data_IF_870406866946
#
_entry.id   IF_870406866946
#
_cell.length_a   1.000
_cell.length_b   1.000
_cell.length_c   1.000
_cell.angle_alpha   90.00
_cell.angle_beta   90.00
_cell.angle_gamma   90.00
#
_symmetry.space_group_name_H-M   'P 1'
#
loop_
_entity.id
_entity.type
_entity.pdbx_description
1 polymer ?
#
# COMPACT_ATOMS: atom_id res chain seq x y z
N UNK A 1 18.25 -21.15 -13.42
CA UNK A 1 18.57 -21.15 -14.58
C UNK A 1 18.34 -19.65 -14.67
N UNK A 2 18.51 -18.54 -15.34
CA UNK A 2 19.98 -18.19 -15.44
C UNK A 2 20.81 -16.99 -14.77
N UNK A 3 22.00 -17.23 -14.63
CA UNK A 3 23.14 -16.64 -14.50
C UNK A 3 24.02 -16.15 -15.79
N UNK A 4 23.59 -14.81 -15.60
CA UNK A 4 24.53 -14.35 -16.72
C UNK A 4 24.56 -12.45 -16.56
N UNK A 5 24.93 -12.23 -15.36
CA UNK A 5 25.33 -10.63 -14.76
C UNK A 5 26.71 -10.47 -15.33
N UNK A 6 27.25 -10.27 -16.48
CA UNK A 6 28.77 -9.97 -16.75
C UNK A 6 29.24 -8.70 -15.94
N UNK A 7 29.86 -9.34 -15.19
CA UNK A 7 30.74 -7.97 -14.15
C UNK A 7 31.48 -7.65 -15.28
N UNK A 8 31.03 -6.95 -15.71
CA UNK A 8 32.98 -5.83 -16.51
C UNK A 8 33.19 -5.77 -15.30
N UNK A 9 34.84 -6.48 -15.13
CA UNK A 9 36.03 -5.84 -15.01
C UNK A 9 36.24 -4.46 -15.58
N UNK A 10 35.72 -3.56 -14.63
CA UNK A 10 36.49 -2.10 -15.12
C UNK A 10 37.99 -2.52 -14.55
N UNK A 11 39.15 -2.86 -15.60
CA UNK A 11 40.35 -2.75 -15.13
C UNK A 11 40.75 -1.74 -14.51
N UNK A 12 40.01 -1.43 -13.41
CA UNK A 12 40.67 0.34 -12.27
C UNK A 12 42.28 -0.13 -12.68
N UNK A 13 43.58 0.39 -12.89
CA UNK A 13 44.30 0.12 -13.15
C UNK A 13 45.10 -0.09 -11.80
N UNK A 14 45.47 -1.23 -11.12
CA UNK A 14 45.94 -1.12 -10.08
C UNK A 14 47.30 -0.51 -9.54
N UNK A 15 47.59 0.45 -8.84
CA UNK A 15 48.55 1.34 -8.34
C UNK A 15 49.13 0.71 -6.85
N UNK A 16 50.41 1.12 -6.61
CA UNK A 16 50.96 0.38 -5.95
C UNK A 16 50.87 1.39 -4.80
N UNK A 17 50.17 1.13 -3.98
CA UNK A 17 49.83 2.53 -2.41
C UNK A 17 50.69 1.85 -0.80
N UNK A 18 50.41 2.81 -0.46
CA UNK A 18 50.94 2.71 0.56
C UNK A 18 49.98 2.63 2.33
N UNK A 19 50.76 1.80 2.68
CA UNK A 19 49.70 1.45 4.01
C UNK A 19 50.50 1.43 4.90
N UNK A 20 50.28 2.01 6.64
CA UNK A 20 50.57 2.45 7.54
C UNK A 20 50.44 1.22 8.32
N UNK A 21 51.63 0.49 9.11
CA UNK A 21 50.99 -0.86 10.14
C UNK A 21 50.55 -0.40 11.12
N UNK A 22 49.95 -1.25 11.66
CA UNK A 22 49.05 -0.51 13.11
C UNK A 22 50.69 -0.92 14.20
N UNK A 23 50.18 0.43 14.93
CA UNK A 23 51.09 0.61 16.64
C UNK A 23 52.59 1.59 15.53
N UNK A 24 52.44 1.99 14.07
CA UNK A 24 53.26 2.97 13.87
C UNK A 24 52.60 4.92 14.30
N UNK A 25 53.33 5.44 14.94
CA UNK A 25 52.57 6.81 15.64
C UNK A 25 53.87 7.69 14.94
N UNK A 26 52.90 8.78 14.04
CA UNK A 26 54.12 9.86 13.40
C UNK A 26 53.78 10.51 14.35
N UNK A 27 55.16 11.03 14.84
CA UNK A 27 55.27 12.10 15.95
C UNK A 27 55.18 13.61 14.61
N UNK A 28 54.01 14.06 14.71
CA UNK A 28 53.83 15.46 14.43
C UNK A 28 54.40 16.31 12.88
N UNK A 29 54.72 14.93 12.61
CA UNK A 29 55.88 16.00 10.90
C UNK A 29 54.58 15.84 9.75
N UNK A 30 54.95 17.29 9.07
CA UNK A 30 53.86 17.26 7.63
C UNK A 30 54.78 16.63 6.43
N UNK A 31 55.60 15.58 6.59
CA UNK A 31 56.51 14.84 5.93
C UNK A 31 55.97 13.18 5.61
N UNK A 32 55.29 12.56 6.59
CA UNK A 32 55.47 11.56 6.79
C UNK A 32 54.35 10.71 5.80
N UNK A 33 54.80 9.51 5.09
CA UNK A 33 53.48 8.70 4.18
C UNK A 33 52.32 8.22 5.47
N UNK A 34 51.26 8.11 4.36
CA UNK A 34 49.69 7.73 4.74
C UNK A 34 49.44 7.00 3.85
N UNK A 35 48.24 6.33 4.82
CA UNK A 35 47.61 4.98 4.50
C UNK A 35 46.83 5.63 3.02
N UNK A 36 46.93 5.15 1.66
CA UNK A 36 46.69 5.88 0.58
C UNK A 36 47.61 6.41 -0.37
N UNK A 37 48.65 6.94 0.44
CA UNK A 37 49.19 7.52 -0.89
C UNK A 37 50.41 6.78 -1.93
N UNK A 38 50.40 7.09 -3.24
CA UNK A 38 50.21 5.85 -4.48
C UNK A 38 51.46 6.05 -4.57
N UNK A 39 52.53 5.24 -4.33
CA UNK A 39 53.69 5.04 -5.22
C UNK A 39 54.51 5.16 -6.34
N UNK A 40 55.08 6.02 -6.80
CA UNK A 40 55.45 6.59 -8.28
C UNK A 40 57.02 6.46 -8.23
N UNK A 41 58.07 6.24 -7.62
CA UNK A 41 59.35 6.02 -8.08
C UNK A 41 60.07 5.12 -6.68
N UNK A 42 60.53 4.48 -6.97
CA UNK A 42 61.40 3.86 -5.63
C UNK A 42 62.84 3.79 -6.24
N UNK A 43 64.02 4.48 -5.52
CA UNK A 43 65.11 4.48 -6.05
C UNK A 43 65.96 3.23 -4.27
N UNK A 44 67.08 2.70 -5.07
CA UNK A 44 67.46 2.20 -4.29
C UNK A 44 68.65 2.39 -4.65
N UNK A 45 69.81 3.22 -3.54
CA UNK A 45 71.32 3.50 -3.77
C UNK A 45 71.85 4.40 -4.62
N UNK A 46 72.80 4.23 -5.50
CA UNK A 46 72.77 5.01 -6.91
C UNK A 46 72.27 3.67 -7.79
N UNK A 47 71.30 3.45 -7.79
CA UNK A 47 70.63 2.85 -8.78
C UNK A 47 69.99 3.60 -9.47
N UNK A 48 69.24 3.36 -10.59
CA UNK A 48 68.34 4.20 -11.64
C UNK A 48 67.12 3.98 -10.96
N UNK A 49 66.19 4.76 -10.63
CA UNK A 49 65.16 4.20 -10.08
C UNK A 49 63.93 4.17 -10.72
N UNK A 50 63.24 3.29 -9.97
CA UNK A 50 62.19 2.24 -10.58
C UNK A 50 61.00 3.09 -10.36
N UNK A 51 60.17 3.42 -11.69
CA UNK A 51 59.04 4.34 -11.96
C UNK A 51 57.82 3.40 -12.24
N UNK A 52 56.90 3.67 -11.48
CA UNK A 52 55.44 3.37 -12.00
C UNK A 52 55.21 3.46 -13.43
N UNK A 53 54.40 2.90 -14.17
CA UNK A 53 53.60 1.75 -13.59
C UNK A 53 54.13 0.81 -13.32
N UNK A 54 54.15 0.21 -12.05
CA UNK A 54 54.84 -1.28 -12.05
C UNK A 54 54.13 -2.41 -12.52
N UNK A 55 55.32 -2.75 -13.22
CA UNK A 55 54.39 -4.09 -14.58
C UNK A 55 54.47 -5.12 -13.54
N UNK A 56 53.38 -6.19 -12.88
CA UNK A 56 53.39 -6.58 -11.38
C UNK A 56 53.21 -6.26 -10.68
N UNK A 57 52.99 -4.65 -10.71
CA UNK A 57 52.37 -4.34 -9.13
C UNK A 57 53.33 -4.51 -8.09
N UNK A 58 52.78 -4.67 -6.79
CA UNK A 58 53.50 -4.63 -5.33
C UNK A 58 54.71 -5.97 -5.57
N UNK A 59 54.05 -6.97 -6.28
CA UNK A 59 54.94 -8.29 -6.31
C UNK A 59 56.31 -8.07 -6.96
N UNK A 60 56.54 -7.28 -7.55
CA UNK A 60 57.80 -6.53 -8.76
C UNK A 60 58.33 -5.51 -7.71
N UNK A 61 57.53 -4.88 -6.89
CA UNK A 61 58.38 -3.95 -5.86
C UNK A 61 58.76 -4.63 -4.99
N UNK A 62 58.70 -5.75 -4.23
CA UNK A 62 58.50 -6.62 -3.18
C UNK A 62 60.23 -7.68 -3.57
N UNK A 63 60.30 -7.83 -5.39
CA UNK A 63 61.31 -8.24 -5.70
C UNK A 63 62.57 -7.29 -5.76
N UNK A 64 62.24 -6.42 -5.95
CA UNK A 64 63.65 -5.31 -6.16
C UNK A 64 64.03 -5.14 -4.31
N UNK A 65 63.01 -5.00 -3.91
CA UNK A 65 63.14 -4.91 -2.40
C UNK A 65 64.15 -6.24 -1.61
N UNK A 66 63.61 -7.34 -2.03
CA UNK A 66 64.27 -8.65 -2.08
C UNK A 66 65.63 -8.94 -2.18
N UNK A 67 66.49 -8.35 -3.77
CA UNK A 67 67.03 -7.92 -4.06
C UNK A 67 68.39 -6.56 -3.28
N UNK A 68 67.56 -5.84 -3.45
CA UNK A 68 68.76 -4.71 -2.59
C UNK A 68 68.88 -5.33 -1.12
N UNK A 69 68.02 -5.45 -0.40
CA UNK A 69 68.39 -6.46 0.43
C UNK A 69 69.27 -6.57 0.65
N UNK A 70 69.22 -8.22 -0.74
CA UNK A 70 70.58 -9.39 -0.26
C UNK A 70 71.85 -8.72 -0.69
N UNK A 71 72.19 -7.12 -1.57
CA UNK A 71 73.12 -6.91 -1.85
C UNK A 71 73.56 -5.91 -0.52
N UNK A 72 73.10 -5.64 0.53
CA UNK A 72 72.89 -5.20 1.69
C UNK A 72 72.60 -3.50 1.33
N UNK A 73 72.47 -3.32 0.45
CA UNK A 73 71.37 -1.89 -0.02
C UNK A 73 70.42 -1.14 0.14
N UNK A 74 70.29 -1.54 1.73
CA UNK A 74 69.07 -1.17 2.57
C UNK A 74 68.36 -0.03 2.62
N UNK A 75 69.32 1.27 2.04
CA UNK A 75 68.71 2.63 2.28
C UNK A 75 68.05 2.67 0.94
N UNK A 76 66.91 3.61 1.25
CA UNK A 76 65.74 3.85 -0.22
C UNK A 76 65.16 4.87 0.11
N UNK A 77 64.50 5.10 -1.14
CA UNK A 77 63.92 6.17 -0.99
C UNK A 77 62.54 6.05 -2.21
N UNK A 78 61.36 6.28 -1.38
CA UNK A 78 60.37 6.45 -2.23
C UNK A 78 59.61 7.52 -2.11
N UNK A 79 59.27 7.98 -3.36
CA UNK A 79 58.80 8.91 -4.18
C UNK A 79 57.10 8.39 -4.29
N UNK A 80 56.09 8.88 -3.47
CA UNK A 80 54.88 9.16 -3.26
C UNK A 80 54.23 10.17 -3.29
N UNK A 81 52.99 10.25 -4.22
CA UNK A 81 52.17 11.29 -4.54
C UNK A 81 50.48 11.37 -4.00
N UNK A 82 50.32 12.15 -3.11
CA UNK A 82 49.06 12.70 -2.36
C UNK A 82 48.44 13.57 -2.88
N UNK A 83 46.83 13.15 -3.26
CA UNK A 83 46.03 13.95 -3.47
C UNK A 83 45.92 14.11 -5.07
N UNK A 84 45.08 14.83 -5.78
CA UNK A 84 44.91 14.83 -7.19
C UNK A 84 45.81 15.91 -7.54
N UNK A 85 46.37 16.61 -6.72
CA UNK A 85 47.49 18.01 -7.67
C UNK A 85 48.56 17.79 -7.23
N UNK A 86 49.00 16.42 -7.33
CA UNK A 86 50.22 15.62 -7.59
C UNK A 86 51.09 16.32 -6.36
N UNK A 87 50.65 16.12 -5.50
CA UNK A 87 51.69 16.65 -4.18
C UNK A 87 52.64 15.36 -3.69
N UNK A 88 54.39 15.47 -4.20
CA UNK A 88 55.13 14.41 -4.12
C UNK A 88 55.79 14.54 -3.06
N UNK A 89 55.82 13.60 -2.77
CA UNK A 89 56.62 13.06 -0.69
C UNK A 89 57.76 12.33 -0.99
N UNK A 90 58.77 12.24 -1.02
CA UNK A 90 60.21 11.75 -0.86
C UNK A 90 60.17 11.13 0.60
N UNK A 91 60.21 9.59 0.82
CA UNK A 91 60.13 8.94 1.90
C UNK A 91 61.22 8.39 2.09
N UNK A 92 62.28 8.58 2.61
CA UNK A 92 63.77 8.08 3.20
C UNK A 92 63.56 6.60 4.23
N UNK A 93 63.40 5.58 3.67
CA UNK A 93 63.22 4.28 4.59
C UNK A 93 64.23 3.71 4.12
N UNK A 94 64.37 2.50 5.40
CA UNK A 94 65.29 1.30 5.18
C UNK A 94 64.22 -0.28 4.69
N UNK A 95 65.04 -0.70 4.46
CA UNK A 95 64.32 -2.54 3.59
C UNK A 95 64.51 -2.96 5.10
N UNK A 96 63.40 -3.30 5.53
CA UNK A 96 63.18 -4.55 6.68
C UNK A 96 62.25 -5.80 6.57
N UNK A 97 63.04 -6.95 7.01
CA UNK A 97 61.96 -8.37 6.64
C UNK A 97 61.04 -8.75 7.34
N UNK A 98 60.04 -8.85 7.13
CA UNK A 98 58.64 -8.97 8.29
C UNK A 98 58.28 -10.46 7.85
N UNK A 99 58.76 -10.36 9.22
CA UNK A 99 58.88 -12.29 9.42
C UNK A 99 57.37 -12.60 9.58
N UNK A 100 56.28 -11.75 10.20
CA UNK A 100 55.04 -12.18 10.42
C UNK A 100 54.02 -12.44 9.36
N UNK A 101 54.23 -12.39 8.08
CA UNK A 101 53.95 -12.40 6.83
C UNK A 101 54.04 -12.64 5.89
N UNK A 102 54.81 -13.89 5.97
CA UNK A 102 55.65 -15.22 4.90
C UNK A 102 57.06 -14.89 4.93
N UNK A 103 57.54 -15.58 4.08
CA UNK A 103 59.00 -15.43 3.38
C UNK A 103 58.75 -14.81 2.10
N UNK A 104 60.11 -13.91 2.27
CA UNK A 104 60.10 -12.70 1.37
C UNK A 104 59.51 -11.49 1.17
N UNK A 105 59.09 -11.33 2.44
CA UNK A 105 58.29 -10.06 3.00
C UNK A 105 58.92 -8.92 3.38
N UNK A 106 58.61 -7.96 2.92
CA UNK A 106 59.54 -6.56 3.56
C UNK A 106 58.84 -5.11 3.53
N UNK A 107 58.99 -4.56 4.56
CA UNK A 107 58.76 -2.99 4.90
C UNK A 107 59.50 -1.90 5.08
N UNK A 108 58.81 -1.14 5.02
CA UNK A 108 59.56 0.26 4.83
C UNK A 108 59.61 0.73 6.15
N UNK A 109 61.13 1.01 7.09
CA UNK A 109 60.97 1.80 8.10
C UNK A 109 61.37 3.06 7.78
N UNK A 110 60.93 4.25 8.45
CA UNK A 110 61.60 5.59 8.19
C UNK A 110 62.92 5.33 8.55
N UNK A 111 63.55 6.60 8.08
CA UNK A 111 65.23 6.65 8.41
C UNK A 111 65.38 7.44 9.57
N UNK A 112 64.24 8.52 9.56
CA UNK A 112 64.00 9.77 10.39
C UNK A 112 63.14 9.30 11.68
N UNK A 113 62.10 8.17 11.51
CA UNK A 113 61.79 8.02 12.74
C UNK A 113 61.36 6.42 12.86
N UNK A 114 62.17 5.49 13.28
CA UNK A 114 62.23 3.99 13.51
C UNK A 114 60.57 3.39 13.90
N UNK A 115 59.89 4.59 14.16
CA UNK A 115 58.45 3.96 14.38
C UNK A 115 57.36 4.25 13.64
N UNK A 116 57.83 4.81 12.62
CA UNK A 116 57.04 4.63 11.44
C UNK A 116 57.41 3.54 10.15
N UNK A 117 56.20 2.60 10.26
CA UNK A 117 56.73 1.43 9.42
C UNK A 117 55.66 1.59 8.43
N UNK A 118 55.54 1.13 7.01
CA UNK A 118 54.74 1.03 5.71
C UNK A 118 55.30 0.25 5.04
N UNK A 119 53.72 -0.68 4.59
CA UNK A 119 53.74 -1.60 3.71
C UNK A 119 53.03 -1.02 1.97
N UNK A 120 53.49 -1.63 0.97
CA UNK A 120 53.34 -1.65 -0.03
C UNK A 120 52.18 -2.39 -0.37
N UNK A 121 51.17 -2.16 -0.99
CA UNK A 121 50.11 -2.85 -1.30
C UNK A 121 49.05 -2.19 -2.51
N UNK A 122 48.52 -3.73 -3.70
CA UNK A 122 47.72 -2.97 -4.59
C UNK A 122 46.43 -2.67 -4.80
N UNK A 123 46.08 -1.50 -5.25
CA UNK A 123 44.83 -0.67 -4.52
C UNK A 123 44.90 -0.08 -6.16
N UNK A 124 43.27 0.32 -6.44
CA UNK A 124 42.62 1.46 -7.41
C UNK A 124 42.93 2.89 -6.57
N UNK A 125 42.86 3.39 -8.28
CA UNK A 125 43.68 4.73 -7.69
C UNK A 125 42.15 5.20 -7.28
N UNK A 126 41.42 5.09 -7.42
CA UNK A 126 39.72 5.53 -6.98
C UNK A 126 39.94 5.60 -5.69
N UNK A 127 40.39 4.46 -5.03
CA UNK A 127 40.68 3.56 -3.32
C UNK A 127 41.13 4.44 -2.96
N UNK A 128 42.67 4.97 -3.31
CA UNK A 128 43.76 6.08 -2.74
C UNK A 128 43.17 6.82 -2.04
N UNK A 129 42.98 7.98 -3.26
CA UNK A 129 41.96 8.99 -3.26
C UNK A 129 40.96 9.12 -2.04
N UNK A 130 40.24 8.07 -2.54
CA UNK A 130 39.35 8.31 -1.09
C UNK A 130 40.02 7.74 0.54
N UNK A 131 41.21 7.38 0.61
CA UNK A 131 41.96 7.53 2.02
C UNK A 131 42.78 8.71 2.14
N UNK A 132 42.93 8.86 1.39
CA UNK A 132 44.10 9.97 1.53
C UNK A 132 43.11 11.62 1.50
N UNK A 133 41.00 11.16 2.00
CA UNK A 133 40.43 11.68 1.83
C UNK A 133 40.41 12.14 3.42
N UNK A 134 39.99 13.94 3.81
CA UNK A 134 39.56 13.93 5.44
C UNK A 134 38.71 12.96 6.28
N UNK A 135 39.01 13.34 7.39
CA UNK A 135 38.14 12.55 8.37
C UNK A 135 36.32 13.02 7.83
N UNK A 136 36.13 13.99 7.78
CA UNK A 136 35.10 14.23 7.18
C UNK A 136 34.63 13.54 5.84
N UNK A 137 35.05 13.37 4.60
CA UNK A 137 34.85 12.87 3.84
C UNK A 137 34.74 11.18 3.94
N UNK A 138 35.67 10.61 4.73
CA UNK A 138 35.26 9.15 5.01
C UNK A 138 34.15 9.33 5.59
N UNK A 139 33.56 9.84 6.80
CA UNK A 139 32.08 9.64 7.38
C UNK A 139 31.28 9.98 6.09
N UNK A 140 31.16 10.88 5.56
CA UNK A 140 30.21 11.41 4.71
C UNK A 140 30.03 10.19 3.35
N UNK A 141 31.34 9.18 3.05
CA UNK A 141 31.61 8.28 2.10
C UNK A 141 30.91 7.22 3.37
N UNK A 142 31.31 6.47 4.19
CA UNK A 142 30.38 5.39 4.89
C UNK A 142 29.28 5.81 5.27
N UNK A 143 28.17 7.42 5.35
CA UNK A 143 27.36 7.30 5.47
C UNK A 143 26.96 7.11 3.69
N UNK A 144 27.12 7.54 2.91
CA UNK A 144 26.73 7.59 1.74
C UNK A 144 26.44 5.94 1.34
N UNK A 145 27.45 5.26 1.88
CA UNK A 145 27.67 3.74 1.62
C UNK A 145 26.68 2.94 2.87
N UNK A 146 25.86 3.42 3.43
CA UNK A 146 25.39 2.64 4.41
C UNK A 146 23.81 2.47 3.92
N UNK A 147 23.73 1.18 4.08
CA UNK A 147 22.37 0.63 3.63
C UNK A 147 21.71 0.39 4.75
N UNK A 148 20.30 1.00 5.22
CA UNK A 148 19.16 0.50 5.51
C UNK A 148 18.74 -1.29 5.12
N UNK A 149 19.06 -1.79 6.25
CA UNK A 149 18.64 -3.47 5.29
C UNK A 149 16.83 -3.61 6.41
N UNK A 150 15.85 -4.31 5.50
CA UNK A 150 14.69 -4.91 5.68
C UNK A 150 14.80 -5.65 6.95
N UNK A 151 13.37 -5.82 7.91
CA UNK A 151 13.84 -6.30 8.89
C UNK A 151 12.31 -6.49 8.66
N UNK A 152 11.85 -8.16 9.80
CA UNK A 152 10.42 -8.68 9.64
C UNK A 152 10.39 -8.75 11.05
N UNK A 153 8.88 -8.74 11.81
CA UNK A 153 8.17 -8.55 13.19
C UNK A 153 7.22 -9.85 13.04
N UNK A 154 7.41 -11.07 13.73
CA UNK A 154 6.10 -11.71 13.59
C UNK A 154 5.05 -11.26 14.54
N UNK A 155 3.97 -10.55 13.73
CA UNK A 155 2.71 -10.52 14.53
C UNK A 155 1.36 -11.67 14.64
N UNK A 156 0.74 -11.79 15.76
CA UNK A 156 -0.53 -12.62 16.11
C UNK A 156 -1.39 -12.17 15.11
N UNK A 157 -1.62 -12.47 14.08
CA UNK A 157 -2.56 -11.45 13.23
C UNK A 157 -4.06 -12.00 13.82
N UNK A 158 -3.98 -13.76 13.59
CA UNK A 158 -5.51 -14.22 14.22
C UNK A 158 -5.98 -14.18 15.77
N UNK A 159 -5.07 -14.04 16.75
CA UNK A 159 -5.25 -13.47 18.15
C UNK A 159 -5.76 -12.21 18.14
N UNK A 160 -5.11 -11.40 17.73
CA UNK A 160 -5.10 -9.87 17.27
C UNK A 160 -6.82 -9.60 17.09
N UNK A 161 -6.75 -10.04 15.64
CA UNK A 161 -8.48 -10.07 14.94
C UNK A 161 -10.08 -10.81 15.99
N UNK A 162 -9.03 -11.84 16.75
CA UNK A 162 -10.25 -12.56 17.45
C UNK A 162 -10.56 -11.85 18.93
N UNK A 163 -9.51 -10.77 19.39
CA UNK A 163 -9.21 -10.01 21.01
C UNK A 163 -9.87 -8.56 20.55
N UNK A 164 -9.60 -7.89 19.14
CA UNK A 164 -9.82 -6.42 19.27
C UNK A 164 -10.69 -5.71 18.36
N UNK A 165 -11.83 -6.97 17.38
CA UNK A 165 -12.41 -6.84 16.85
C UNK A 165 -13.86 -6.93 17.15
N UNK A 166 -14.87 -5.39 17.13
CA UNK A 166 -16.02 -5.63 17.70
C UNK A 166 -16.50 -6.99 17.48
N UNK A 167 -17.04 -7.47 16.07
CA UNK A 167 -17.44 -9.03 15.38
C UNK A 167 -16.16 -9.86 15.25
N UNK A 168 -15.71 -11.03 15.85
CA UNK A 168 -14.62 -11.62 15.44
C UNK A 168 -14.23 -11.68 13.85
N UNK A 169 -13.03 -12.03 13.48
CA UNK A 169 -13.15 -12.31 11.93
C UNK A 169 -13.96 -11.58 11.09
N UNK A 170 -14.64 -9.85 11.26
CA UNK A 170 -15.00 -9.54 10.44
C UNK A 170 -14.59 -7.93 10.90
N UNK A 171 -14.70 -7.19 9.30
CA UNK A 171 -13.98 -5.97 9.16
C UNK A 171 -15.05 -5.20 9.06
N UNK A 172 -15.20 -3.74 9.97
CA UNK A 172 -16.56 -3.03 9.81
C UNK A 172 -16.44 -2.35 8.32
N UNK A 173 -15.14 -2.49 7.43
CA UNK A 173 -14.76 -1.73 6.09
C UNK A 173 -15.66 -2.43 5.26
N UNK A 174 -16.60 -2.12 4.30
CA UNK A 174 -17.41 -2.80 3.14
C UNK A 174 -16.78 -2.03 1.89
N UNK A 175 -17.33 -2.62 0.80
CA UNK A 175 -17.14 -2.19 -0.24
C UNK A 175 -18.13 -2.24 -1.57
N UNK A 176 -18.70 -1.21 -2.49
CA UNK A 176 -18.91 -1.31 -3.73
C UNK A 176 -18.25 -1.42 -5.03
N UNK A 177 -18.52 -2.07 -5.59
CA UNK A 177 -18.07 -1.92 -7.17
C UNK A 177 -18.67 -1.13 -7.92
N UNK A 178 -18.45 -0.27 -8.34
CA UNK A 178 -18.96 0.17 -9.92
C UNK A 178 -18.49 0.14 -11.14
N UNK A 179 -19.01 -0.94 -11.62
CA UNK A 179 -18.59 -0.52 -13.24
C UNK A 179 -18.83 0.18 -13.73
N UNK A 180 -17.86 0.74 -14.94
CA UNK A 180 -18.75 1.57 -15.93
C UNK A 180 -19.80 1.84 -16.69
N UNK A 181 -20.77 2.35 -16.87
CA UNK A 181 -22.13 2.45 -17.39
C UNK A 181 -21.93 2.11 -19.15
N UNK A 182 -22.57 0.62 -19.40
CA UNK A 182 -22.01 0.89 -21.33
C UNK A 182 -23.04 1.60 -21.66
N UNK A 183 -22.82 2.27 -22.93
CA UNK A 183 -23.73 3.79 -23.51
C UNK A 183 -24.46 2.88 -24.20
N UNK A 184 -24.19 1.31 -24.68
CA UNK A 184 -25.12 1.13 -25.77
C UNK A 184 -25.34 -0.55 -25.89
N UNK A 185 -26.31 -1.35 -25.74
CA UNK A 185 -26.94 -2.84 -25.35
C UNK A 185 -25.24 -3.63 -25.84
N UNK A 186 -24.92 -3.39 -26.42
CA UNK A 186 -23.63 -4.26 -27.51
C UNK A 186 -22.59 -4.25 -26.33
N UNK A 187 -22.67 -3.56 -25.17
CA UNK A 187 -21.28 -3.40 -24.16
C UNK A 187 -19.95 -3.00 -25.03
N UNK A 188 -20.19 -2.69 -26.31
CA UNK A 188 -18.94 -1.79 -27.01
C UNK A 188 -17.63 -0.76 -26.56
N UNK A 189 -18.59 0.17 -26.43
CA UNK A 189 -18.93 1.70 -25.18
C UNK A 189 -18.87 2.24 -24.18
N UNK A 190 -18.76 2.90 -23.26
CA UNK A 190 -18.43 2.90 -22.48
C UNK A 190 -18.58 4.61 -21.71
N UNK A 191 -19.43 4.89 -20.98
CA UNK A 191 -19.30 6.50 -20.12
C UNK A 191 -17.99 6.68 -19.64
N UNK A 192 -17.66 7.91 -19.45
CA UNK A 192 -16.41 8.33 -18.96
C UNK A 192 -16.20 7.77 -17.43
N UNK A 193 -15.16 7.66 -16.80
CA UNK A 193 -14.90 7.24 -15.36
C UNK A 193 -15.30 8.50 -14.71
N UNK A 194 -15.42 9.48 -15.07
CA UNK A 194 -16.33 10.52 -14.01
C UNK A 194 -17.80 10.55 -13.84
N UNK A 195 -18.26 9.64 -15.02
CA UNK A 195 -19.70 9.23 -14.84
C UNK A 195 -20.24 7.68 -13.81
N UNK A 196 -18.90 7.07 -13.85
CA UNK A 196 -18.86 6.09 -12.54
C UNK A 196 -18.56 6.65 -11.39
N UNK A 197 -17.75 7.83 -11.24
CA UNK A 197 -17.69 8.27 -10.09
C UNK A 197 -19.19 9.00 -9.27
N UNK A 198 -19.60 9.83 -10.53
CA UNK A 198 -21.19 10.58 -9.64
C UNK A 198 -21.79 9.26 -9.99
N UNK A 199 -21.89 7.94 -10.80
CA UNK A 199 -22.98 7.46 -10.09
C UNK A 199 -22.52 6.79 -8.63
N UNK A 200 -21.24 6.52 -8.50
CA UNK A 200 -21.17 5.95 -6.85
C UNK A 200 -21.17 7.24 -5.88
N UNK A 201 -20.99 8.32 -5.97
CA UNK A 201 -21.88 9.03 -5.11
C UNK A 201 -23.08 9.17 -5.26
N UNK A 202 -23.47 9.13 -5.90
CA UNK A 202 -25.32 9.48 -5.81
C UNK A 202 -26.07 8.22 -5.32
N UNK A 203 -25.27 6.61 -5.32
CA UNK A 203 -25.66 5.58 -4.57
C UNK A 203 -25.40 5.97 -3.17
N UNK A 204 -24.12 6.65 -2.91
CA UNK A 204 -23.90 6.34 -1.41
C UNK A 204 -24.84 7.84 -1.01
N UNK A 205 -24.97 9.14 -1.12
CA UNK A 205 -25.92 9.96 -0.79
C UNK A 205 -27.33 9.47 -0.74
N UNK A 206 -27.64 8.93 -1.45
CA UNK A 206 -29.31 8.36 -1.54
C UNK A 206 -29.60 7.22 -0.37
N UNK A 207 -28.15 6.30 -0.25
CA UNK A 207 -28.23 5.60 1.20
C UNK A 207 -28.55 6.23 2.07
N UNK A 208 -27.59 7.19 2.39
CA UNK A 208 -27.47 7.94 3.53
C UNK A 208 -28.70 8.67 3.35
N UNK A 209 -29.40 9.18 2.66
CA UNK A 209 -31.16 10.10 2.74
C UNK A 209 -32.23 9.46 3.08
N UNK A 210 -32.23 7.95 2.36
CA UNK A 210 -32.68 6.76 2.52
C UNK A 210 -32.89 6.24 4.18
N UNK A 211 -31.91 6.63 4.95
CA UNK A 211 -31.43 6.50 6.51
C UNK A 211 -30.61 5.23 6.61
N UNK A 212 -29.91 5.23 5.90
CA UNK A 212 -29.05 3.74 6.15
C UNK A 212 -28.04 4.84 6.61
N UNK A 213 -26.99 4.25 7.92
CA UNK A 213 -26.43 4.52 8.01
C UNK A 213 -24.79 4.08 8.49
N UNK A 214 -24.21 4.68 6.90
CA UNK A 214 -23.16 5.25 6.90
C UNK A 214 -22.35 5.68 6.17
N UNK A 215 -21.15 5.76 6.26
CA UNK A 215 -20.23 7.23 5.83
C UNK A 215 -19.03 6.70 4.96
N UNK A 216 -18.70 7.89 4.07
CA UNK A 216 -17.71 8.08 2.88
C UNK A 216 -16.24 7.13 3.77
N UNK A 217 -15.15 6.37 3.14
CA UNK A 217 -14.39 6.25 3.83
C UNK A 217 -13.28 6.45 2.65
N UNK A 218 -13.45 5.77 1.43
CA UNK A 218 -12.51 6.25 0.26
C UNK A 218 -12.86 5.62 -1.02
N UNK A 219 -12.31 5.95 -1.83
CA UNK A 219 -12.57 6.12 -3.78
C UNK A 219 -11.63 5.36 -4.29
N UNK A 220 -11.17 4.27 -5.21
CA UNK A 220 -10.42 3.64 -5.62
C UNK A 220 -10.86 3.63 -6.98
N UNK A 221 -9.88 3.63 -8.18
CA UNK A 221 -10.23 3.07 -9.38
C UNK A 221 -9.26 1.78 -9.74
N UNK A 222 -10.09 0.77 -10.01
CA UNK A 222 -10.05 -0.45 -9.87
C UNK A 222 -9.64 -0.98 -11.43
N UNK A 223 -8.48 -1.37 -11.68
CA UNK A 223 -8.37 -1.86 -13.23
C UNK A 223 -8.87 -3.34 -13.69
N UNK A 224 -10.08 -3.89 -14.40
CA UNK A 224 -10.12 -4.85 -14.62
C UNK A 224 -9.53 -5.57 -16.07
N UNK A 225 -9.48 -6.53 -15.85
CA UNK A 225 -8.84 -7.18 -17.42
C UNK A 225 -10.54 -7.62 -18.05
N UNK A 226 -10.45 -7.33 -19.49
CA UNK A 226 -11.33 -7.79 -20.28
C UNK A 226 -10.79 -8.12 -21.57
N UNK A 227 -11.53 -9.24 -21.62
CA UNK A 227 -11.17 -9.48 -23.82
C UNK A 227 -12.27 -8.37 -24.12
N UNK A 228 -11.67 -8.03 -24.88
CA UNK A 228 -12.18 -6.88 -26.15
C UNK A 228 -11.84 -7.34 -27.50
N UNK A 229 -12.75 -7.17 -28.53
CA UNK A 229 -13.19 -7.56 -29.84
C UNK A 229 -13.83 -6.70 -30.79
N UNK A 230 -12.98 -6.56 -32.09
CA UNK A 230 -14.29 -6.24 -32.98
C UNK A 230 -13.78 -4.43 -32.62
N UNK A 231 -14.73 -3.35 -32.63
CA UNK A 231 -14.64 -2.35 -32.21
C UNK A 231 -14.31 -1.72 -31.29
N UNK A 232 -14.08 -2.61 -30.34
CA UNK A 232 -13.82 -1.98 -29.55
C UNK A 232 -12.49 -1.78 -28.70
N UNK A 233 -11.56 -3.20 -30.03
CA UNK A 233 -10.00 -3.11 -30.09
C UNK A 233 -9.66 -1.81 -30.75
N UNK A 234 -10.40 -1.05 -31.73
CA UNK A 234 -9.93 0.32 -31.88
C UNK A 234 -9.67 1.33 -31.31
N UNK A 235 -9.90 1.29 -30.15
CA UNK A 235 -9.24 2.09 -28.84
C UNK A 235 -8.03 1.39 -28.38
N UNK A 236 -7.38 0.79 -28.80
CA UNK A 236 -5.97 0.71 -28.48
C UNK A 236 -4.85 1.86 -28.80
N UNK A 237 -4.57 1.76 -27.69
CA UNK A 237 -3.71 2.81 -27.03
C UNK A 237 -2.26 2.48 -27.38
N UNK A 238 -1.44 3.27 -27.90
CA UNK A 238 -0.03 3.28 -28.86
C UNK A 238 0.91 4.47 -27.51
N UNK A 239 1.46 3.76 -26.66
CA UNK A 239 2.22 4.76 -25.67
C UNK A 239 3.02 6.01 -26.43
N UNK A 240 3.57 6.20 -27.42
CA UNK A 240 3.84 7.12 -28.39
C UNK A 240 3.57 7.88 -28.67
N UNK A 241 1.82 8.51 -28.36
CA UNK A 241 1.05 9.56 -28.89
C UNK A 241 0.61 10.07 -27.77
N UNK A 242 0.55 11.38 -27.40
CA UNK A 242 0.51 12.00 -26.30
C UNK A 242 -0.82 12.28 -26.62
N UNK A 243 -1.61 12.44 -27.51
CA UNK A 243 -2.73 12.58 -27.84
C UNK A 243 -3.99 11.71 -27.39
N UNK A 244 -3.42 9.87 -27.25
CA UNK A 244 -3.84 8.72 -27.25
C UNK A 244 -3.95 9.06 -25.61
N UNK A 245 -2.88 9.72 -24.82
CA UNK A 245 -2.71 9.29 -23.72
C UNK A 245 -3.32 10.82 -23.19
N UNK A 246 -4.06 11.75 -23.74
CA UNK A 246 -5.15 12.43 -23.18
C UNK A 246 -6.26 11.56 -22.84
N UNK A 247 -6.67 11.13 -24.17
CA UNK A 247 -7.76 10.18 -24.33
C UNK A 247 -7.96 9.10 -23.25
N UNK A 248 -7.26 8.48 -22.57
CA UNK A 248 -7.01 7.12 -21.58
C UNK A 248 -6.80 7.86 -20.32
N UNK A 249 -7.04 9.46 -19.89
CA UNK A 249 -6.84 9.86 -18.85
C UNK A 249 -8.30 9.72 -17.95
N UNK A 250 -9.67 10.12 -19.43
CA UNK A 250 -10.87 10.27 -18.98
C UNK A 250 -11.62 8.09 -19.48
N UNK A 251 -11.33 8.04 -20.02
CA UNK A 251 -11.77 6.21 -20.78
C UNK A 251 -11.66 5.51 -19.75
N UNK A 252 -13.16 5.03 -19.63
CA UNK A 252 -13.69 3.63 -18.56
C UNK A 252 -13.11 2.32 -18.89
N UNK A 253 -12.55 2.42 -20.58
CA UNK A 253 -11.87 1.23 -21.25
C UNK A 253 -10.86 1.83 -22.03
N UNK A 254 -9.41 1.07 -22.39
CA UNK A 254 -8.77 1.44 -23.37
C UNK A 254 -8.20 0.14 -23.47
N UNK A 255 -7.56 -0.21 -24.89
CA UNK A 255 -7.18 -1.33 -24.84
C UNK A 255 -5.71 -1.61 -25.48
N UNK A 256 -5.36 -2.54 -25.28
CA UNK A 256 -3.70 -2.87 -25.99
C UNK A 256 -3.88 -4.38 -26.70
N UNK A 257 -2.69 -4.61 -27.30
CA UNK A 257 -2.61 -6.04 -27.98
C UNK A 257 -1.53 -6.45 -27.12
N UNK A 258 -1.77 -7.93 -27.24
CA UNK A 258 -0.88 -8.71 -26.33
C UNK A 258 0.45 -9.27 -27.18
N UNK A 259 1.28 -9.98 -26.42
CA UNK A 259 2.59 -10.49 -27.78
C UNK A 259 1.55 -11.50 -28.77
N UNK A 260 0.41 -12.10 -28.23
CA UNK A 260 0.17 -13.13 -29.49
C UNK A 260 -1.09 -12.62 -30.47
N UNK A 261 -1.51 -11.12 -30.21
CA UNK A 261 -2.25 -10.45 -30.96
C UNK A 261 -3.79 -10.79 -30.14
N UNK A 262 -3.69 -10.93 -29.58
CA UNK A 262 -5.54 -11.10 -28.45
C UNK A 262 -5.36 -9.70 -27.89
N UNK A 263 -6.19 -9.02 -28.19
CA UNK A 263 -7.08 -7.30 -28.03
C UNK A 263 -7.08 -7.69 -26.48
N UNK A 264 -6.88 -7.04 -25.02
CA UNK A 264 -7.08 -6.92 -24.05
C UNK A 264 -7.54 -5.89 -23.17
N UNK A 265 -8.64 -5.14 -22.80
CA UNK A 265 -9.56 -4.49 -22.97
C UNK A 265 -8.80 -4.28 -20.82
N UNK A 266 -8.76 -2.96 -20.81
CA UNK A 266 -8.31 -2.47 -19.51
C UNK A 266 -9.34 -1.67 -18.84
N UNK A 267 -10.72 -2.24 -18.04
CA UNK A 267 -11.78 -1.49 -17.79
C UNK A 267 -11.48 -0.92 -16.11
N UNK A 268 -11.74 0.49 -16.10
CA UNK A 268 -11.52 1.25 -14.89
C UNK A 268 -12.81 1.05 -14.22
N UNK A 269 -13.16 0.20 -13.06
CA UNK A 269 -14.52 0.24 -11.98
C UNK A 269 -13.70 1.11 -11.21
N UNK A 270 -14.31 1.53 -10.34
CA UNK A 270 -15.00 2.48 -9.21
C UNK A 270 -15.04 1.45 -7.99
N UNK A 271 -14.18 1.42 -6.93
CA UNK A 271 -14.77 0.93 -6.02
C UNK A 271 -14.66 2.11 -4.93
N UNK A 272 -16.24 1.75 -4.11
CA UNK A 272 -16.30 2.58 -2.93
C UNK A 272 -16.17 2.04 -1.81
N UNK A 273 -15.35 2.33 -0.92
CA UNK A 273 -15.13 1.99 0.37
C UNK A 273 -16.44 2.83 1.47
N UNK A 274 -16.52 2.29 2.41
CA UNK A 274 -17.72 2.38 3.39
C UNK A 274 -17.61 2.19 4.62
N UNK A 275 -18.36 2.39 5.88
CA UNK A 275 -18.50 2.02 7.66
C UNK A 275 -19.35 2.41 7.69
N UNK A 276 -19.96 1.72 8.31
CA UNK A 276 -21.52 1.70 9.27
C UNK A 276 -20.96 3.24 10.16
N UNK A 277 -21.28 3.95 10.90
CA UNK A 277 -21.58 5.42 11.20
C UNK A 277 -21.13 5.01 12.77
N UNK A 278 -21.22 4.18 13.30
CA UNK A 278 -20.98 3.60 14.63
C UNK A 278 -21.10 2.61 15.01
N UNK A 279 -20.20 1.71 13.97
CA UNK A 279 -19.61 0.19 13.79
C UNK A 279 -21.42 -0.52 13.53
N UNK A 280 -21.26 -1.92 13.72
CA UNK A 280 -22.00 -3.30 13.61
C UNK A 280 -22.20 -3.91 15.18
N UNK A 281 -23.64 -4.01 15.07
CA UNK A 281 -23.62 -4.38 16.41
C UNK A 281 -25.05 -5.62 16.86
N UNK A 282 -24.02 -6.41 17.21
CA UNK A 282 -24.49 -8.58 17.03
C UNK A 282 -25.59 -8.46 17.90
N UNK A 283 -26.77 -9.00 16.99
CA UNK A 283 -27.98 -9.28 18.19
C UNK A 283 -27.91 -10.47 17.54
N UNK A 284 -28.79 -11.06 18.71
CA UNK A 284 -28.71 -12.81 18.82
C UNK A 284 -30.47 -13.05 19.14
N UNK A 285 -31.15 -13.73 17.66
CA UNK A 285 -32.34 -13.84 18.23
C UNK A 285 -32.53 -15.58 18.03
N UNK A 286 -32.93 -16.20 19.38
CA UNK A 286 -33.11 -17.34 19.72
C UNK A 286 -34.21 -18.14 19.72
N UNK A 287 -34.47 -18.62 18.39
CA UNK A 287 -35.90 -19.55 18.23
C UNK A 287 -36.03 -21.04 19.29
N UNK A 288 -37.28 -20.81 19.88
CA UNK A 288 -37.78 -21.63 21.11
C UNK A 288 -38.57 -22.83 20.34
N UNK A 289 -38.69 -24.15 20.95
CA UNK A 289 -39.94 -24.89 20.49
C UNK A 289 -41.34 -24.32 21.08
N UNK A 290 -42.73 -24.17 20.18
CA UNK A 290 -43.47 -23.32 20.27
C UNK A 290 -43.30 -21.89 19.69
N UNK A 291 -42.53 -21.36 19.46
CA UNK A 291 -42.25 -20.29 18.04
C UNK A 291 -42.73 -20.79 17.00
N UNK A 292 -44.09 -20.19 16.68
CA UNK A 292 -44.82 -20.02 15.11
C UNK A 292 -44.29 -19.29 14.39
N UNK A 293 -43.18 -18.54 14.43
CA UNK A 293 -42.78 -17.16 13.76
C UNK A 293 -41.38 -16.48 14.43
N UNK A 294 -40.51 -16.04 13.41
CA UNK A 294 -39.35 -15.00 13.83
C UNK A 294 -40.19 -13.83 14.79
N UNK A 295 -41.52 -12.95 13.85
CA UNK A 295 -42.45 -11.71 14.65
C UNK A 295 -41.35 -10.86 14.39
N UNK A 296 -40.33 -10.70 12.80
CA UNK A 296 -40.01 -9.30 12.15
C UNK A 296 -40.05 -9.72 10.53
N UNK A 297 -40.14 -8.63 10.17
CA UNK A 297 -40.26 -8.67 8.36
C UNK A 297 -39.04 -8.11 7.75
N UNK A 298 -38.44 -8.09 6.67
CA UNK A 298 -37.08 -7.14 5.89
C UNK A 298 -38.10 -7.30 4.95
N UNK A 299 -37.08 -5.87 4.61
CA UNK A 299 -37.31 -5.64 3.29
C UNK A 299 -36.43 -4.55 2.42
N UNK A 300 -36.03 -4.52 1.27
CA UNK A 300 -34.98 -3.88 0.63
C UNK A 300 -35.38 -2.37 0.23
N UNK A 301 -34.44 -1.63 0.47
CA UNK A 301 -34.32 -0.05 -0.25
C UNK A 301 -34.11 -0.20 -1.75
N UNK A 302 -33.98 0.71 -2.85
CA UNK A 302 -33.51 0.64 -3.37
C UNK A 302 -32.20 1.19 -4.12
N UNK A 303 -31.23 1.25 -3.00
CA UNK A 303 -29.94 0.80 -3.38
C UNK A 303 -29.19 -0.57 -2.54
N UNK A 304 -30.54 -1.30 -2.74
CA UNK A 304 -30.27 -2.71 -2.39
C UNK A 304 -30.13 -2.92 -1.18
N UNK A 305 -29.76 -2.41 0.04
CA UNK A 305 -29.67 -2.89 1.83
C UNK A 305 -31.30 -3.25 2.37
N UNK A 306 -30.65 -4.30 2.59
CA UNK A 306 -31.81 -4.84 3.38
C UNK A 306 -31.59 -4.68 4.89
N UNK A 307 -33.06 -4.66 5.44
CA UNK A 307 -33.46 -3.37 6.46
C UNK A 307 -34.45 -4.38 7.14
N UNK A 308 -34.74 -4.30 8.63
CA UNK A 308 -36.28 -4.86 9.39
C UNK A 308 -36.50 -3.51 8.99
N UNK A 309 -38.20 -4.11 8.35
CA UNK A 309 -39.26 -2.83 8.14
C UNK A 309 -40.08 -2.92 8.83
N UNK A 310 -40.46 -4.38 9.96
CA UNK A 310 -41.56 -4.15 11.08
C UNK A 310 -41.49 -5.12 12.25
N UNK A 311 -41.31 -4.73 13.45
CA UNK A 311 -41.13 -6.32 13.95
C UNK A 311 -42.51 -5.79 14.76
N UNK A 312 -43.07 -7.41 15.45
CA UNK A 312 -44.41 -7.55 15.53
C UNK A 312 -44.54 -6.59 17.06
N UNK A 313 -45.57 -5.93 17.43
CA UNK A 313 -46.09 -5.51 18.45
C UNK A 313 -46.57 -6.24 19.29
N UNK A 314 -46.70 -8.21 19.19
CA UNK A 314 -47.70 -8.99 20.44
C UNK A 314 -46.07 -9.27 21.31
N UNK A 315 -46.33 -9.01 22.82
CA UNK A 315 -45.20 -9.62 23.66
C UNK A 315 -46.15 -11.00 24.11
N UNK A 316 -46.85 -11.88 22.98
CA UNK A 316 -47.08 -13.02 23.06
C UNK A 316 -45.95 -14.27 23.28
N UNK A 317 -46.48 -15.21 24.01
CA UNK A 317 -45.68 -16.58 24.08
C UNK A 317 -45.59 -16.88 23.13
N UNK A 318 -44.50 -17.00 22.09
CA UNK A 318 -44.08 -17.93 20.97
C UNK A 318 -43.46 -16.58 20.08
N UNK A 319 -43.10 -15.76 19.90
CA UNK A 319 -42.37 -15.21 19.14
C UNK A 319 -40.84 -14.57 19.24
N UNK A 320 -40.11 -14.92 18.46
CA UNK A 320 -38.55 -15.05 18.51
C UNK A 320 -38.19 -13.74 18.81
N UNK A 321 -38.37 -12.80 17.73
CA UNK A 321 -38.22 -11.25 18.11
C UNK A 321 -38.32 -10.38 19.55
N UNK A 322 -39.26 -10.60 20.00
CA UNK A 322 -40.21 -10.18 20.77
C UNK A 322 -38.77 -10.53 22.65
N UNK A 323 -38.21 -11.51 21.96
CA UNK A 323 -36.72 -11.64 23.64
C UNK A 323 -35.61 -11.08 23.22
N UNK A 324 -35.52 -10.72 22.21
CA UNK A 324 -33.96 -10.18 21.44
C UNK A 324 -33.69 -8.69 21.80
N UNK A 325 -35.07 -8.05 21.97
CA UNK A 325 -35.01 -6.12 22.58
C UNK A 325 -34.92 -5.98 20.61
N UNK A 326 -35.17 -6.89 19.60
CA UNK A 326 -35.42 -6.31 18.76
C UNK A 326 -36.41 -5.32 18.17
N UNK A 327 -37.16 -5.46 19.07
CA UNK A 327 -38.41 -4.07 19.03
C UNK A 327 -37.92 -2.82 19.11
N UNK A 328 -37.10 -2.82 20.48
CA UNK A 328 -36.98 -1.34 20.97
C UNK A 328 -35.89 -0.67 19.87
N UNK A 329 -35.48 -1.89 19.52
CA UNK A 329 -33.85 -1.23 18.46
C UNK A 329 -34.58 -0.53 17.07
N UNK A 330 -35.87 -1.15 16.76
CA UNK A 330 -36.30 -0.75 15.69
C UNK A 330 -37.18 0.35 15.77
N UNK A 331 -37.73 1.00 17.32
CA UNK A 331 -38.50 2.02 17.51
C UNK A 331 -37.19 2.93 17.85
N UNK A 332 -36.23 2.78 18.06
CA UNK A 332 -35.02 3.93 18.52
C UNK A 332 -34.36 4.17 16.87
N UNK A 333 -34.19 3.02 15.69
CA UNK A 333 -34.32 3.29 14.45
C UNK A 333 -35.09 4.88 14.11
N UNK A 334 -36.37 3.99 14.22
CA UNK A 334 -37.31 4.98 13.31
C UNK A 334 -37.28 6.34 14.52
N UNK A 335 -36.91 6.45 15.77
CA UNK A 335 -36.67 7.89 16.51
C UNK A 335 -35.74 8.79 15.31
N UNK A 336 -35.23 8.42 15.25
CA UNK A 336 -33.38 8.50 14.50
C UNK A 336 -33.57 8.95 13.36
N UNK A 337 -34.98 8.64 13.01
CA UNK A 337 -35.49 8.51 11.40
C UNK A 337 -34.14 7.71 10.49
N UNK A 338 -33.77 6.41 10.77
CA UNK A 338 -32.59 5.81 10.44
C UNK A 338 -33.06 4.42 10.17
N UNK A 339 -32.41 3.46 9.00
CA UNK A 339 -32.83 2.42 8.64
C UNK A 339 -31.92 1.42 9.59
N UNK A 340 -32.64 0.30 10.36
CA UNK A 340 -32.54 -0.71 10.89
C UNK A 340 -31.58 -1.80 9.81
N UNK A 341 -30.50 -1.53 9.38
CA UNK A 341 -29.95 -2.13 8.47
C UNK A 341 -29.07 -3.52 8.54
N UNK A 342 -29.64 -4.61 8.29
CA UNK A 342 -29.06 -5.96 8.21
C UNK A 342 -27.54 -6.12 7.19
N UNK A 343 -26.25 -6.02 7.91
CA UNK A 343 -24.87 -6.24 7.67
C UNK A 343 -24.63 -7.65 7.15
N UNK A 344 -24.90 -8.29 8.13
CA UNK A 344 -24.66 -9.97 8.48
C UNK A 344 -25.93 -10.89 8.59
N UNK A 345 -25.86 -12.30 8.24
CA UNK A 345 -26.56 -13.02 9.05
C UNK A 345 -25.58 -14.60 9.64
N UNK A 346 -25.30 -14.40 10.57
CA UNK A 346 -24.61 -15.47 10.64
C UNK A 346 -22.84 -14.58 10.63
N UNK A 347 -21.78 -15.46 9.97
CA UNK A 347 -20.40 -14.82 8.93
C UNK A 347 -20.68 -14.05 7.84
N UNK A 348 -22.06 -14.22 7.38
CA UNK A 348 -22.35 -13.79 5.70
C UNK A 348 -22.72 -12.26 5.72
N UNK A 349 -22.05 -11.78 4.90
CA UNK A 349 -22.05 -10.20 4.73
C UNK A 349 -23.57 -10.27 3.66
N UNK A 350 -24.71 -9.30 3.61
CA UNK A 350 -26.15 -9.50 3.16
C UNK A 350 -25.97 -8.04 2.50
N UNK A 351 -24.82 -7.24 2.37
CA UNK A 351 -24.83 -5.78 2.02
C UNK A 351 -24.77 -6.17 0.27
N UNK A 352 -25.23 -4.77 -0.40
CA UNK A 352 -24.87 -4.93 -2.10
C UNK A 352 -23.21 -4.82 -2.25
N UNK A 353 -23.02 -5.51 -3.11
CA UNK A 353 -21.42 -5.37 -3.40
C UNK A 353 -21.23 -5.24 -4.91
N UNK A 354 -21.93 -4.93 -5.81
CA UNK A 354 -21.47 -4.33 -7.32
C UNK A 354 -22.66 -3.29 -8.13
N UNK A 355 -22.78 -2.76 -8.92
CA UNK A 355 -23.04 -2.15 -9.48
C UNK A 355 -22.66 -2.57 -11.25
N UNK A 356 -23.54 -3.24 -11.45
CA UNK A 356 -23.12 -3.51 -13.22
C UNK A 356 -22.77 -2.36 -14.60
N UNK A 357 -22.18 -3.13 -15.79
CA UNK A 357 -22.55 -2.20 -16.57
C UNK A 357 -23.85 -1.45 -17.44
N UNK A 358 -24.48 -2.16 -16.79
CA UNK A 358 -26.33 -1.71 -17.44
C UNK A 358 -27.13 -1.18 -15.96
N UNK A 359 -26.11 -0.87 -15.12
CA UNK A 359 -26.60 0.39 -13.82
C UNK A 359 -27.58 -0.71 -12.51
N UNK A 360 -27.31 -1.78 -12.81
CA UNK A 360 -28.53 -2.86 -12.16
C UNK A 360 -27.19 -2.68 -10.60
N UNK A 361 -27.98 -2.71 -9.55
CA UNK A 361 -27.45 -3.49 -7.95
C UNK A 361 -27.44 -4.05 -7.95
N UNK A 362 -26.16 -5.24 -7.55
CA UNK A 362 -25.91 -6.68 -6.95
C UNK A 362 -26.05 -6.73 -5.93
N UNK A 363 -26.97 -7.21 -5.01
CA UNK A 363 -27.56 -7.39 -3.92
C UNK A 363 -28.20 -9.04 -3.60
N UNK A 364 -28.72 -9.53 -2.20
CA UNK A 364 -29.39 -10.53 -1.97
C UNK A 364 -30.65 -10.29 -2.24
N UNK A 365 -31.52 -11.35 -2.37
CA UNK A 365 -33.19 -10.97 -2.66
C UNK A 365 -33.52 -11.49 -1.38
N UNK A 366 -35.03 -11.33 -1.14
CA UNK A 366 -35.66 -11.08 0.23
C UNK A 366 -35.92 -12.37 0.62
N UNK A 367 -36.33 -12.87 -0.46
CA UNK A 367 -36.78 -14.12 -0.91
C UNK A 367 -36.48 -15.34 0.18
N UNK A 368 -35.02 -15.45 -0.32
CA UNK A 368 -33.71 -16.84 -0.13
C UNK A 368 -32.80 -16.92 1.21
N UNK A 369 -33.26 -14.99 1.47
CA UNK A 369 -32.91 -14.71 2.76
C UNK A 369 -33.56 -14.88 3.90
N UNK A 370 -35.59 -14.52 3.25
CA UNK A 370 -36.34 -15.23 4.46
C UNK A 370 -36.60 -16.52 4.53
N UNK A 371 -36.23 -17.07 3.72
CA UNK A 371 -36.29 -18.89 3.47
C UNK A 371 -35.19 -19.44 4.57
N UNK A 372 -33.80 -18.95 4.82
CA UNK A 372 -33.00 -19.14 5.66
C UNK A 372 -33.03 -18.42 6.50
N UNK A 373 -33.91 -17.52 7.13
CA UNK A 373 -33.85 -17.13 8.75
C UNK A 373 -35.20 -18.33 9.25
N UNK A 374 -35.79 -18.29 8.49
CA UNK A 374 -37.40 -19.63 8.52
C UNK A 374 -36.38 -21.14 9.04
N UNK A 375 -35.70 -21.26 8.07
CA UNK A 375 -34.47 -22.58 8.47
C UNK A 375 -34.18 -22.16 9.91
N UNK A 376 -33.17 -21.75 10.55
CA UNK A 376 -33.07 -21.56 11.23
C UNK A 376 -33.87 -22.00 12.64
N UNK A 377 -35.47 -21.21 12.37
CA UNK A 377 -36.04 -21.26 13.41
C UNK A 377 -36.79 -23.03 13.29
N UNK A 378 -36.94 -23.33 12.35
CA UNK A 378 -37.42 -24.83 12.46
C UNK A 378 -35.99 -25.77 12.76
N UNK A 379 -34.94 -25.39 12.64
CA UNK A 379 -34.05 -26.12 12.89
C UNK A 379 -33.15 -25.30 14.62
N UNK A 380 -33.98 -24.45 14.99
CA UNK A 380 -34.19 -24.20 16.59
C UNK A 380 -32.56 -23.64 16.61
N UNK A 381 -31.82 -23.07 15.89
CA UNK A 381 -30.65 -22.80 15.45
C UNK A 381 -30.49 -21.13 16.17
N UNK A 382 -29.77 -20.40 16.75
CA UNK A 382 -29.75 -19.04 16.97
C UNK A 382 -29.19 -18.59 15.85
N UNK A 383 -30.03 -17.31 14.90
CA UNK A 383 -29.76 -16.06 14.31
C UNK A 383 -29.21 -15.08 14.73
N UNK A 384 -27.55 -14.96 14.33
CA UNK A 384 -26.88 -14.01 14.73
C UNK A 384 -27.18 -12.99 13.60
N UNK A 385 -28.08 -11.95 13.87
CA UNK A 385 -28.21 -10.48 12.88
C UNK A 385 -26.96 -9.27 13.37
N UNK A 386 -26.11 -9.06 12.48
CA UNK A 386 -25.28 -8.16 12.30
C UNK A 386 -26.14 -6.30 12.36
N UNK A 387 -25.90 -5.49 12.69
CA UNK A 387 -26.92 -4.20 12.43
C UNK A 387 -25.99 -2.91 12.46
N UNK A 388 -26.42 -2.55 11.18
CA UNK A 388 -25.42 -1.20 11.19
C UNK A 388 -26.40 0.31 12.33
N UNK A 389 -25.21 1.16 13.13
CA UNK A 389 -25.65 1.35 14.19
C UNK A 389 -25.46 2.75 13.65
N UNK A 390 -26.08 3.85 14.32
CA UNK A 390 -26.05 5.48 14.27
C UNK A 390 -26.00 5.84 15.46
N UNK A 391 -25.59 7.11 15.39
CA UNK A 391 -25.46 7.90 16.58
C UNK A 391 -26.56 7.70 17.69
N UNK A 392 -26.63 6.74 18.82
CA UNK A 392 -27.50 6.84 20.07
C UNK A 392 -26.92 8.18 20.76
N UNK A 393 -28.23 9.32 20.60
CA UNK A 393 -27.84 10.78 21.51
C UNK A 393 -28.02 10.23 22.89
N UNK A 394 -27.06 9.63 23.94
CA UNK A 394 -26.57 9.85 25.01
C UNK A 394 -26.69 11.04 25.55
N UNK A 395 -28.04 11.55 26.06
CA UNK A 395 -28.06 12.29 26.84
C UNK A 395 -29.00 11.53 28.63
N UNK A 396 -27.55 12.07 29.43
CA UNK A 396 -28.05 12.72 30.75
C UNK A 396 -28.27 11.19 31.54
N UNK A 397 -27.08 10.42 32.51
CA UNK A 397 -27.23 10.51 33.65
C UNK A 397 -25.71 11.39 34.28
N UNK A 398 -25.71 12.32 35.00
CA UNK A 398 -24.71 13.04 36.01
C UNK A 398 -23.86 12.03 36.85
N UNK A 399 -22.35 11.97 36.45
CA UNK A 399 -21.56 11.59 37.64
C UNK A 399 -20.63 13.17 37.94
N UNK A 400 -20.79 13.17 38.98
CA UNK A 400 -20.07 14.63 40.35
C UNK A 400 -18.92 15.11 39.72
N UNK A 401 -18.35 15.80 39.97
CA UNK A 401 -17.42 16.84 40.26
C UNK A 401 -16.13 16.24 40.08
N UNK A 402 -14.86 16.30 39.70
CA UNK A 402 -13.51 15.86 40.12
C UNK A 402 -12.58 16.87 38.84
N UNK A 403 -12.25 18.55 39.61
CA UNK A 403 -12.05 19.42 39.18
C UNK A 403 -10.21 18.96 38.51
N UNK A 404 -9.62 20.04 37.36
CA UNK A 404 -8.09 20.33 37.08
C UNK A 404 -7.44 18.97 36.69
N UNK A 405 -6.71 19.22 35.52
CA UNK A 405 -6.27 20.35 35.04
C UNK A 405 -5.76 20.13 33.54
N UNK A 406 -5.23 21.45 32.56
CA UNK A 406 -4.92 21.87 31.50
C UNK A 406 -3.86 20.95 30.49
N UNK A 407 -4.71 21.00 28.95
CA UNK A 407 -3.62 20.81 27.94
C UNK A 407 -4.58 21.12 27.11
N UNK A 408 -4.07 21.20 25.76
CA UNK A 408 -4.69 22.49 24.47
C UNK A 408 -5.68 21.42 23.23
N UNK A 409 -6.48 21.85 23.16
CA UNK A 409 -6.95 21.82 21.67
C UNK A 409 -6.33 21.44 20.58
N UNK A 410 -6.87 20.29 19.91
CA UNK A 410 -6.13 20.10 18.20
C UNK A 410 -6.87 20.99 17.27
N UNK A 411 -6.51 22.30 16.67
CA UNK A 411 -6.87 23.09 15.86
C UNK A 411 -7.83 22.55 14.66
N UNK A 412 -8.90 22.96 14.72
CA UNK A 412 -9.13 22.13 13.27
C UNK A 412 -8.76 23.30 12.28
N UNK A 413 -9.10 23.07 11.15
CA UNK A 413 -8.25 23.31 9.70
C UNK A 413 -9.58 24.99 8.95
N UNK A 414 -9.31 25.55 8.75
CA UNK A 414 -10.17 26.78 8.26
C UNK A 414 -10.95 26.08 6.99
N UNK A 415 -12.08 26.52 7.58
CA UNK A 415 -13.60 26.30 6.40
C UNK A 415 -13.80 27.58 5.41
N UNK A 416 -12.89 27.43 4.04
CA UNK A 416 -12.85 28.42 3.04
C UNK A 416 -14.04 28.59 2.59
N UNK A 417 -15.24 29.49 2.72
CA UNK A 417 -16.07 29.96 2.29
C UNK A 417 -16.15 31.09 1.02
N UNK A 418 -16.52 31.01 0.12
CA UNK A 418 -16.86 31.66 -1.11
C UNK A 418 -18.06 32.37 -0.91
N UNK A 419 -17.79 33.80 -0.55
CA UNK A 419 -19.48 34.41 -0.76
C UNK A 419 -19.86 34.62 -1.59
N UNK A 420 -20.97 34.66 -2.36
CA UNK A 420 -21.78 34.91 -2.67
C UNK A 420 -21.80 36.20 -3.48
N UNK A 421 -21.50 37.07 -4.44
CA UNK A 421 -22.01 37.70 -5.34
C UNK A 421 -22.87 38.12 -6.24
N UNK A 422 -24.21 38.71 -5.63
CA UNK A 422 -24.76 39.22 -6.91
C UNK A 422 -24.58 39.82 -8.32
N UNK A 423 -25.24 39.43 -8.95
CA UNK A 423 -25.27 39.90 -10.48
C UNK A 423 -26.40 39.43 -11.27
N UNK A 424 -27.12 40.09 -11.33
CA UNK A 424 -28.59 39.99 -12.20
C UNK A 424 -28.49 40.19 -13.75
N UNK A 425 -28.86 38.94 -14.20
CA UNK A 425 -29.48 39.99 -15.75
C UNK A 425 -30.26 38.41 -16.52
N UNK A 426 -31.62 39.05 -16.23
CA UNK A 426 -32.56 38.17 -17.34
C UNK A 426 -32.58 38.04 -18.72
N UNK A 427 -32.96 37.13 -19.11
CA UNK A 427 -33.73 37.14 -20.33
C UNK A 427 -34.49 35.56 -20.92
N UNK A 428 -35.73 35.82 -20.47
CA UNK A 428 -37.25 35.51 -20.87
C UNK A 428 -37.14 34.99 -22.29
N UNK A 429 -37.37 33.75 -22.59
CA UNK A 429 -38.10 33.20 -23.67
C UNK A 429 -38.99 31.71 -23.49
N UNK A 430 -40.46 32.35 -23.16
CA UNK A 430 -41.44 31.04 -23.40
C UNK A 430 -41.74 31.37 -24.92
N UNK A 431 -41.85 29.38 -24.57
CA UNK A 431 -43.01 28.85 -26.11
C UNK A 431 -43.30 27.66 -26.04
N UNK A 432 -44.44 27.51 -25.54
CA UNK A 432 -45.48 26.18 -25.42
C UNK A 432 -45.50 25.61 -26.89
N UNK A 433 -45.52 24.16 -26.52
CA UNK A 433 -46.67 22.97 -27.01
C UNK A 433 -46.53 21.60 -26.83
N UNK A 434 -46.82 20.88 -26.27
CA UNK A 434 -47.06 18.91 -26.54
C UNK A 434 -48.02 19.56 -27.66
N UNK A 435 -48.52 17.89 -28.13
CA UNK A 435 -48.87 17.00 -27.48
C UNK A 435 -48.37 15.52 -28.12
N UNK A 436 -48.57 14.27 -27.70
CA UNK A 436 -48.98 12.88 -27.63
C UNK A 436 -47.92 12.16 -26.97
N UNK A 437 -48.32 11.61 -25.56
CA UNK A 437 -48.39 10.17 -25.74
C UNK A 437 -48.12 9.12 -26.26
N UNK A 438 -47.22 8.56 -25.74
CA UNK A 438 -46.98 6.70 -26.03
C UNK A 438 -46.97 6.54 -24.23
N UNK A 439 -47.86 5.49 -24.25
CA UNK A 439 -48.05 4.77 -23.14
C UNK A 439 -47.23 3.45 -23.31
N UNK A 440 -46.07 2.89 -21.99
CA UNK A 440 -45.50 2.01 -22.38
C UNK A 440 -45.53 1.51 -20.27
N UNK A 441 -46.42 1.06 -19.98
CA UNK A 441 -47.11 0.79 -18.40
C UNK A 441 -45.87 -0.85 -18.41
N UNK A 442 -44.95 -0.32 -17.44
CA UNK A 442 -44.10 -1.14 -16.51
C UNK A 442 -44.41 -1.24 -15.06
N UNK A 443 -44.95 -2.21 -14.72
CA UNK A 443 -45.81 -2.89 -12.93
C UNK A 443 -44.18 -3.45 -12.37
N UNK A 444 -44.38 -2.34 -11.15
CA UNK A 444 -43.35 -3.05 -10.25
C UNK A 444 -44.26 -3.01 -9.27
N UNK A 445 -44.92 -3.48 -8.32
CA UNK A 445 -45.66 -3.03 -7.25
C UNK A 445 -44.80 -3.93 -5.90
N UNK A 446 -45.63 -2.77 -5.36
CA UNK A 446 -44.99 -2.57 -3.35
C UNK A 446 -45.68 -3.66 -3.05
N UNK A 447 -45.24 -4.72 -2.66
CA UNK A 447 -45.97 -6.01 -2.19
C UNK A 447 -44.84 -6.11 -0.65
N UNK A 448 -45.60 -5.69 0.75
CA UNK A 448 -45.21 -6.48 1.50
C UNK A 448 -46.00 -7.96 2.15
N UNK A 449 -44.48 -8.70 1.84
CA UNK A 449 -45.04 -10.62 2.09
C UNK A 449 -44.92 -10.68 3.74
N UNK A 450 -46.02 -11.35 3.61
CA UNK A 450 -46.46 -12.15 5.37
C UNK A 450 -46.09 -13.46 4.57
N UNK A 451 -45.21 -14.01 5.71
CA UNK A 451 -44.79 -15.70 5.78
C UNK A 451 -45.91 -16.41 5.47
N UNK A 452 -45.76 -17.70 4.45
CA UNK A 452 -47.13 -18.44 4.51
C UNK A 452 -46.69 -19.70 5.38
N UNK A 453 -47.45 -19.81 6.44
CA UNK A 453 -47.89 -21.24 7.27
C UNK A 453 -47.78 -22.35 5.87
N UNK A 454 -46.75 -23.23 6.13
CA UNK A 454 -47.06 -24.55 5.52
C UNK A 454 -47.61 -26.05 6.56
N UNK A 455 -48.71 -25.98 6.24
CA UNK A 455 -49.74 -27.34 7.46
C UNK A 455 -49.68 -28.43 6.30
N UNK A 456 -48.89 -28.94 6.47
CA UNK A 456 -49.49 -30.71 6.33
C UNK A 456 -49.72 -31.11 4.86
N UNK A 457 -48.82 -31.76 4.24
CA UNK A 457 -49.14 -32.66 3.34
C UNK A 457 -48.81 -34.36 3.23
N UNK A 458 -49.65 -35.04 4.38
CA UNK A 458 -49.31 -36.62 4.06
C UNK A 458 -50.01 -37.12 3.75
N UNK A 459 -49.42 -38.25 2.79
CA UNK A 459 -50.03 -39.42 2.22
C UNK A 459 -50.79 -39.53 0.92
N UNK A 460 -50.43 -39.97 -0.06
CA UNK A 460 -51.27 -41.24 -0.97
C UNK A 460 -50.37 -42.11 -2.05
N UNK A 461 -50.06 -43.17 -1.61
CA UNK A 461 -49.29 -44.38 -2.17
C UNK A 461 -50.79 -44.30 -3.75
N UNK A 462 -49.81 -43.72 -4.91
CA UNK A 462 -49.89 -45.43 -5.53
C UNK A 462 -48.96 -45.37 -7.09
#
# INVERSE_FOLDING_TARGET
>A
MDRSGSRRRSTDMAVVAVEVMEGSSCGGEAVALQTGDIVEEVTFGAEPPARSPFRGGRSRVMKLLHEAYRRGDTSIVVRARRGPEATYLDFHARVVPHPAAGRRQYVLRSVRDPRHAVRLVDRSESDCIAFQGSRSSRVSRALNNAQLHDGFVSYPWEKKMKETLPAPNSSCFFSLLVLPRASDPSSTSYNPVEDTLARADTWLSSSQASGVPIVFMHIQTESLLTKISGETASTTVNMGSLADLSNVANASLYGFEDYHGVDIGVMRAVRLWYSPIEGEMALEIEPREGDTKLGFSISRTEEGFIYISSVEDHDGTGVAAARSGLKKLSKAAAAASKLLVVSRVGTEKVLPWMVSTSGAIRCFDTVSLSQKLSLHRHALKPILLHLLMWETTETTVTVAEAESDEYPTPMSPPCIVPRASDGASAASSSVSSSPGRDVLQDAAGDQSFRFCDFSTWNNKSI
#
